data_IF_181246811498
#
_entry.id   IF_181246811498
#
_cell.length_a   1.000
_cell.length_b   1.000
_cell.length_c   1.000
_cell.angle_alpha   90.00
_cell.angle_beta   90.00
_cell.angle_gamma   90.00
#
_symmetry.space_group_name_H-M   'P 1'
#
loop_
_entity.id
_entity.type
_entity.pdbx_description
1 polymer ?
#
# COMPACT_ATOMS: atom_id res chain seq x y z
N UNK A 1 6.46 6.57 -1.63
CA UNK A 1 7.55 5.58 -1.20
C UNK A 1 6.88 4.08 -0.56
N UNK A 2 7.02 4.84 1.02
CA UNK A 2 6.36 3.42 2.14
C UNK A 2 5.46 2.95 1.58
N UNK A 3 4.17 3.14 1.54
CA UNK A 3 3.12 2.38 0.59
C UNK A 3 3.73 1.01 -0.30
N UNK A 4 4.09 1.66 -1.57
CA UNK A 4 4.52 1.05 -2.27
C UNK A 4 5.19 -0.07 -1.94
N UNK A 5 6.41 0.14 -0.72
CA UNK A 5 7.42 -0.81 -0.34
C UNK A 5 6.79 -2.30 0.69
N UNK A 6 5.48 -1.41 1.03
CA UNK A 6 4.90 -2.25 2.11
C UNK A 6 4.27 -3.48 0.91
N UNK A 7 3.64 -2.79 -0.06
CA UNK A 7 3.08 -4.02 -1.39
C UNK A 7 4.13 -4.69 -2.30
N UNK A 8 5.42 -4.83 -1.33
CA UNK A 8 6.78 -5.44 -2.18
C UNK A 8 6.75 -4.77 -3.91
N UNK A 9 6.02 -3.56 -4.22
CA UNK A 9 6.51 -2.70 -5.14
C UNK A 9 8.19 -2.43 -5.55
N UNK A 10 8.72 -2.40 -4.78
CA UNK A 10 10.43 -1.92 -4.88
C UNK A 10 11.33 -3.05 -4.36
N UNK A 11 12.47 -3.04 -4.73
CA UNK A 11 13.74 -3.50 -4.41
C UNK A 11 13.80 -4.03 -2.64
N UNK A 12 13.63 -5.11 -2.36
CA UNK A 12 14.02 -5.42 -0.69
C UNK A 12 15.43 -4.59 -0.56
N UNK A 13 15.03 -4.22 1.23
CA UNK A 13 16.48 -3.36 1.46
C UNK A 13 16.96 -2.31 1.20
N UNK A 14 15.87 -1.25 0.17
CA UNK A 14 15.90 -0.10 -0.10
C UNK A 14 15.32 0.96 0.97
N UNK A 15 14.53 0.45 1.99
CA UNK A 15 14.10 0.96 3.10
C UNK A 15 14.08 -0.48 4.61
N UNK A 16 14.81 -0.10 5.90
CA UNK A 16 14.96 -1.01 6.50
C UNK A 16 13.52 -0.96 7.33
N UNK A 17 13.37 -2.56 7.19
CA UNK A 17 12.47 -3.17 7.63
C UNK A 17 11.58 -3.11 8.82
N UNK A 18 12.35 -2.16 10.03
CA UNK A 18 12.25 -1.90 11.09
C UNK A 18 11.49 -0.49 10.73
N UNK A 19 11.62 0.39 10.39
CA UNK A 19 10.77 1.46 9.21
C UNK A 19 9.45 1.29 8.97
N UNK A 20 10.05 -0.41 7.60
CA UNK A 20 8.16 -0.28 7.40
C UNK A 20 7.30 -0.65 8.29
N UNK A 21 7.87 -1.35 9.54
CA UNK A 21 6.93 -2.50 10.29
C UNK A 21 6.41 -1.17 10.53
N UNK A 22 6.82 -0.33 11.48
CA UNK A 22 6.64 0.90 12.11
C UNK A 22 5.36 1.51 11.55
N UNK A 23 5.68 1.81 10.15
CA UNK A 23 4.65 2.41 9.24
C UNK A 23 3.34 1.47 9.10
N UNK A 24 3.49 0.24 8.93
CA UNK A 24 2.66 -0.35 9.05
C UNK A 24 1.67 -0.25 10.35
N UNK A 25 2.48 -0.59 11.65
CA UNK A 25 1.79 -0.73 13.02
C UNK A 25 1.19 0.54 13.09
N UNK A 26 1.14 1.90 12.32
CA UNK A 26 0.43 3.29 12.22
C UNK A 26 -0.67 2.97 11.72
N UNK A 27 -0.61 2.60 10.47
CA UNK A 27 -1.76 2.04 9.18
C UNK A 27 -2.92 1.12 10.19
N UNK A 28 -2.28 0.19 11.10
CA UNK A 28 -3.03 -0.90 11.68
C UNK A 28 -4.06 -0.43 12.58
N UNK A 29 -3.35 0.68 13.06
CA UNK A 29 -3.42 1.42 14.31
C UNK A 29 -5.22 2.09 13.79
N UNK A 30 -4.83 2.96 12.61
CA UNK A 30 -5.86 3.77 11.81
C UNK A 30 -7.07 2.89 11.55
N UNK A 31 -7.04 1.80 10.79
CA UNK A 31 -7.86 0.84 9.83
C UNK A 31 -8.90 0.27 11.71
N UNK A 32 -7.87 -0.68 12.51
CA UNK A 32 -8.05 -1.51 13.53
C UNK A 32 -7.19 -2.01 14.25
N UNK A 33 -6.90 -1.95 15.23
CA UNK A 33 -5.69 -2.01 16.40
C UNK A 33 -5.76 -3.87 16.28
N UNK A 34 -6.98 -4.44 16.68
CA UNK A 34 -7.43 -5.69 16.35
C UNK A 34 -6.49 -6.98 15.21
N UNK A 35 -6.18 -6.32 14.81
CA UNK A 35 -5.47 -6.65 13.15
C UNK A 35 -4.05 -7.64 14.27
N UNK A 36 -3.41 -6.70 14.85
CA UNK A 36 -1.99 -7.73 15.69
C UNK A 36 -2.66 -7.75 17.14
N UNK A 37 -3.56 -7.96 17.73
CA UNK A 37 -3.75 -8.12 18.84
C UNK A 37 -3.72 -9.62 19.42
N UNK A 38 -3.42 -10.22 18.28
CA UNK A 38 -2.48 -11.70 18.65
C UNK A 38 -1.39 -11.57 19.52
N UNK A 39 -0.35 -10.17 18.98
CA UNK A 39 1.28 -9.85 19.73
C UNK A 39 1.18 -9.41 20.63
N UNK A 40 0.20 -8.35 21.01
CA UNK A 40 0.25 -7.48 21.78
C UNK A 40 -0.95 -6.42 22.01
N UNK A 41 -1.68 -6.14 23.55
CA UNK A 41 -2.06 -4.75 23.35
C UNK A 41 -2.37 -4.09 22.38
N UNK A 42 -3.03 -2.76 21.85
CA UNK A 42 -2.79 -2.25 21.13
C UNK A 42 -1.63 -1.19 21.39
N UNK A 43 -0.88 -0.48 20.80
CA UNK A 43 0.72 0.31 20.90
C UNK A 43 1.05 0.91 20.06
N UNK A 44 1.51 2.33 20.05
CA UNK A 44 2.65 3.26 18.87
C UNK A 44 3.88 2.43 19.19
N UNK A 45 4.46 1.61 19.73
CA UNK A 45 6.09 1.61 20.07
C UNK A 45 6.11 0.23 19.22
N UNK A 46 6.92 0.83 17.67
CA UNK A 46 7.24 -0.74 17.02
C UNK A 46 8.01 -1.97 17.68
N UNK A 47 9.04 -1.69 18.37
CA UNK A 47 9.94 -2.50 19.28
C UNK A 47 9.03 -3.13 20.09
N UNK A 48 7.90 -2.78 20.71
CA UNK A 48 6.99 -3.40 21.43
C UNK A 48 6.62 -4.65 20.99
N UNK A 49 5.89 -4.34 19.42
CA UNK A 49 5.33 -4.94 18.79
C UNK A 49 5.82 -6.27 18.33
N UNK A 50 7.37 -5.99 17.91
CA UNK A 50 8.04 -6.33 17.37
C UNK A 50 8.95 -7.63 17.99
N UNK A 51 9.09 -6.97 19.36
CA UNK A 51 9.09 -7.94 20.62
C UNK A 51 8.77 -9.28 20.73
N UNK A 52 7.01 -8.79 20.73
CA UNK A 52 5.74 -9.64 21.16
C UNK A 52 5.46 -10.66 19.80
N UNK A 53 6.32 -10.20 18.38
CA UNK A 53 6.45 -10.90 17.14
C UNK A 53 7.44 -12.23 17.15
N UNK A 54 8.37 -11.86 18.23
CA UNK A 54 9.52 -12.26 18.21
C UNK A 54 9.70 -13.52 19.12
N UNK A 55 8.77 -12.82 20.52
CA UNK A 55 8.52 -13.92 21.83
C UNK A 55 7.73 -14.84 21.04
N UNK A 56 6.69 -14.77 20.24
CA UNK A 56 5.42 -15.61 19.54
C UNK A 56 5.96 -16.56 18.31
N UNK A 57 6.71 -16.35 17.41
CA UNK A 57 7.17 -16.79 16.22
C UNK A 57 8.50 -17.45 16.44
N UNK A 58 9.13 -17.38 17.47
CA UNK A 58 10.39 -18.08 18.04
C UNK A 58 11.47 -17.01 17.24
N UNK A 59 11.08 -15.78 16.73
CA UNK A 59 12.76 -15.29 16.63
C UNK A 59 13.66 -14.68 17.57
N UNK A 60 14.56 -15.60 17.95
CA UNK A 60 15.04 -15.61 19.28
C UNK A 60 16.72 -14.96 18.72
N UNK A 61 17.07 -14.27 19.87
CA UNK A 61 19.02 -14.53 19.48
C UNK A 61 19.70 -15.47 20.69
N UNK A 62 20.94 -15.82 20.69
CA UNK A 62 21.47 -16.34 21.89
C UNK A 62 20.95 -15.88 22.78
N UNK A 63 21.25 -16.72 24.15
CA UNK A 63 20.32 -16.38 24.97
C UNK A 63 18.76 -15.66 25.70
N UNK A 64 17.97 -15.78 24.38
CA UNK A 64 16.54 -15.89 24.38
C UNK A 64 16.20 -14.54 24.19
N UNK A 65 17.01 -13.67 23.98
CA UNK A 65 16.73 -12.16 23.44
C UNK A 65 15.82 -11.88 21.94
N UNK A 66 14.65 -11.27 22.09
CA UNK A 66 14.16 -10.96 20.50
C UNK A 66 15.27 -10.59 19.84
N UNK A 67 14.81 -10.77 18.58
CA UNK A 67 15.18 -10.87 17.31
C UNK A 67 14.48 -9.84 16.42
N UNK A 68 14.94 -8.50 16.84
CA UNK A 68 13.99 -7.54 16.45
C UNK A 68 14.02 -7.35 14.51
N UNK A 69 15.08 -7.39 14.11
CA UNK A 69 15.35 -7.27 12.84
C UNK A 69 14.41 -8.48 12.14
N UNK A 70 14.41 -9.85 12.11
CA UNK A 70 13.91 -11.15 11.84
C UNK A 70 12.59 -11.08 12.33
N UNK A 71 12.02 -10.03 13.68
CA UNK A 71 10.96 -10.19 13.84
C UNK A 71 9.99 -9.03 12.97
N UNK A 72 10.80 -8.21 12.59
CA UNK A 72 10.29 -7.46 11.47
C UNK A 72 9.79 -7.72 10.03
N UNK A 73 11.33 -8.58 9.65
CA UNK A 73 10.91 -9.23 8.23
C UNK A 73 9.95 -10.42 8.06
N UNK A 74 9.71 -11.06 9.47
CA UNK A 74 8.43 -12.32 9.56
C UNK A 74 7.13 -11.00 9.52
N UNK A 75 7.01 -10.23 10.46
CA UNK A 75 5.69 -9.13 10.34
C UNK A 75 5.37 -8.87 9.18
N UNK A 76 6.02 -8.40 8.02
CA UNK A 76 6.01 -7.98 6.66
C UNK A 76 5.44 -8.88 5.54
N UNK A 77 6.34 -10.23 5.55
CA UNK A 77 6.02 -11.31 5.45
C UNK A 77 4.48 -11.68 5.25
N UNK A 78 4.24 -11.60 6.60
CA UNK A 78 2.80 -11.96 7.37
C UNK A 78 1.51 -10.77 6.76
N UNK A 79 2.24 -9.83 6.55
CA UNK A 79 1.22 -8.61 6.10
C UNK A 79 1.40 -9.23 4.71
N UNK A 80 2.44 -9.29 3.84
CA UNK A 80 2.08 -9.25 1.88
C UNK A 80 1.66 -10.60 1.76
N UNK A 81 1.68 -11.51 2.68
CA UNK A 81 0.96 -12.95 2.31
C UNK A 81 -0.54 -12.81 2.49
N UNK A 82 -1.27 -11.72 3.20
CA UNK A 82 -2.48 -11.32 3.36
C UNK A 82 -2.90 -11.88 4.88
N UNK A 83 -2.32 -12.56 5.73
CA UNK A 83 -2.38 -13.55 6.84
C UNK A 83 -2.02 -12.61 7.84
N UNK A 84 -2.11 -11.09 7.48
CA UNK A 84 -2.80 -9.98 8.81
C UNK A 84 -4.25 -9.52 8.15
N UNK A 85 -4.74 -9.80 7.58
CA UNK A 85 -6.15 -9.31 6.39
C UNK A 85 -5.97 -8.51 5.14
N UNK A 86 -6.82 -7.83 4.37
CA UNK A 86 -6.32 -7.79 3.17
C UNK A 86 -7.13 -6.32 3.57
N UNK A 87 -6.42 -5.03 3.27
CA UNK A 87 -6.32 -3.92 2.83
C UNK A 87 -6.14 -3.11 2.41
N UNK A 88 -6.80 -1.99 2.30
CA UNK A 88 -6.30 -0.58 0.62
C UNK A 88 -5.38 -0.02 1.74
N UNK A 89 -4.60 0.36 1.14
CA UNK A 89 -3.08 1.48 1.27
C UNK A 89 -3.31 2.75 1.01
N UNK A 90 -3.97 2.88 0.28
CA UNK A 90 -4.21 4.18 -0.27
C UNK A 90 -6.01 4.87 -0.20
N UNK A 91 -6.41 5.61 -0.02
CA UNK A 91 -7.14 6.46 0.85
C UNK A 91 -8.24 6.37 -0.59
N UNK A 92 -9.57 5.77 -0.54
CA UNK A 92 -10.55 6.17 -1.51
C UNK A 92 -11.84 6.34 -0.89
N UNK A 93 -11.89 7.86 -1.41
CA UNK A 93 -13.11 8.77 -1.06
C UNK A 93 -14.16 8.89 -1.99
N UNK A 94 -15.59 8.51 -1.54
CA UNK A 94 -16.81 9.35 -2.24
C UNK A 94 -16.42 10.24 -3.26
N UNK A 95 -15.57 11.26 -2.93
CA UNK A 95 -15.34 12.36 -4.11
C UNK A 95 -14.14 11.39 -5.06
N UNK A 96 -13.44 10.71 -5.03
CA UNK A 96 -12.33 10.09 -5.66
C UNK A 96 -13.08 9.47 -6.47
N UNK A 97 -14.33 8.29 -6.25
CA UNK A 97 -15.24 7.73 -7.14
C UNK A 97 -15.48 8.56 -8.15
N UNK A 98 -16.43 9.55 -7.55
CA UNK A 98 -17.23 10.63 -8.42
C UNK A 98 -16.19 11.26 -9.60
N UNK A 99 -15.25 11.75 -9.52
CA UNK A 99 -14.19 12.31 -10.02
C UNK A 99 -14.39 11.27 -11.34
N UNK A 100 -13.19 9.75 -11.20
CA UNK A 100 -13.12 8.79 -11.95
C UNK A 100 -14.71 8.45 -12.85
N UNK A 101 -16.01 8.53 -12.14
CA UNK A 101 -17.38 8.29 -12.89
C UNK A 101 -17.28 9.47 -13.94
N UNK A 102 -17.20 10.86 -13.67
CA UNK A 102 -17.09 12.22 -14.41
C UNK A 102 -16.48 11.66 -15.34
N UNK A 103 -14.86 11.75 -15.02
CA UNK A 103 -13.88 11.23 -16.01
C UNK A 103 -14.13 10.41 -17.48
N UNK A 104 -14.89 9.31 -16.58
CA UNK A 104 -15.73 8.31 -17.73
C UNK A 104 -16.95 8.61 -18.51
N UNK A 105 -17.20 9.28 -17.90
CA UNK A 105 -18.92 9.88 -18.54
C UNK A 105 -17.85 10.89 -19.68
N UNK A 106 -17.32 11.42 -19.72
CA UNK A 106 -16.73 12.17 -20.35
C UNK A 106 -15.34 12.34 -20.53
N UNK A 107 -14.89 11.07 -21.54
CA UNK A 107 -13.26 10.96 -21.40
C UNK A 107 -12.69 11.91 -22.38
N UNK A 108 -11.73 13.00 -22.02
CA UNK A 108 -10.81 13.62 -22.87
C UNK A 108 -10.13 12.85 -24.05
N UNK A 109 -10.83 13.22 -24.72
CA UNK A 109 -9.90 12.63 -26.28
C UNK A 109 -8.02 12.61 -26.04
N UNK A 110 -7.90 11.19 -26.41
CA UNK A 110 -6.41 10.41 -26.52
C UNK A 110 -5.86 12.23 -27.59
N UNK A 111 -4.58 12.19 -27.32
CA UNK A 111 -4.19 13.40 -28.72
C UNK A 111 -4.09 12.42 -29.93
N UNK A 112 -3.95 11.33 -30.04
CA UNK A 112 -4.33 10.84 -31.42
C UNK A 112 -5.79 10.64 -31.83
N UNK A 113 -6.64 10.53 -30.82
CA UNK A 113 -8.03 10.74 -31.33
C UNK A 113 -8.85 11.95 -31.75
N UNK A 114 -7.84 13.23 -31.07
CA UNK A 114 -7.66 14.55 -31.00
C UNK A 114 -7.25 15.09 -32.33
N UNK A 115 -5.86 14.64 -32.56
CA UNK A 115 -5.19 14.89 -33.77
C UNK A 115 -6.42 13.76 -35.21
N UNK A 116 -6.90 12.78 -35.02
CA UNK A 116 -7.98 12.07 -36.53
C UNK A 116 -9.07 13.18 -36.15
N UNK A 117 -9.42 14.08 -35.64
CA UNK A 117 -10.83 14.58 -35.47
C UNK A 117 -10.37 15.69 -36.00
N UNK A 118 -9.74 15.92 -35.99
CA UNK A 118 -8.66 17.57 -36.46
C UNK A 118 -8.73 17.18 -37.70
N UNK A 119 -7.87 16.57 -38.20
CA UNK A 119 -7.47 16.18 -39.81
C UNK A 119 -8.98 15.37 -40.35
N UNK A 120 -10.01 14.68 -40.14
CA UNK A 120 -11.36 14.39 -40.48
C UNK A 120 -12.14 15.80 -40.53
N UNK A 121 -12.08 16.70 -39.64
CA UNK A 121 -12.93 17.84 -40.02
C UNK A 121 -12.22 18.73 -40.85
N UNK A 122 -10.56 19.22 -41.17
CA UNK A 122 -10.21 19.59 -42.40
C UNK A 122 -10.50 18.84 -43.48
N UNK A 123 -10.79 17.58 -43.40
CA UNK A 123 -10.95 17.16 -44.45
C UNK A 123 -12.71 17.21 -45.44
N UNK A 124 -13.62 17.00 -44.33
CA UNK A 124 -14.97 17.40 -44.73
C UNK A 124 -15.34 19.14 -44.90
N UNK A 125 -14.46 20.19 -44.31
CA UNK A 125 -14.23 20.80 -44.96
C UNK A 125 -13.98 21.57 -46.51
N UNK A 126 -12.55 20.45 -46.97
CA UNK A 126 -12.54 20.16 -47.93
C UNK A 126 -13.55 19.97 -49.07
N UNK A 127 -14.54 18.93 -48.42
CA UNK A 127 -15.51 18.65 -49.64
C UNK A 127 -16.13 19.08 -49.46
N UNK A 128 -16.97 20.42 -48.98
CA UNK A 128 -17.42 21.33 -49.06
C UNK A 128 -18.84 20.85 -48.20
N UNK A 129 -18.88 20.03 -46.93
CA UNK A 129 -20.27 19.57 -46.39
C UNK A 129 -20.11 20.41 -45.47
#
# INVERSE_FOLDING_TARGET
MLKVALAHGIKKGLVPDHLLADYLLFRMNRWDPALYARYCPPTNDVDTLLAAVAARDGKLKPGGLPNLPEAAARFLSLWRDGRLGRYLLDELGEEDIRAHELERARPEPSLHQAKKAYREARRRERRGE
#
